data_IF_033830581785
#
_entry.id   IF_033830581785
#
_cell.length_a   1.000
_cell.length_b   1.000
_cell.length_c   1.000
_cell.angle_alpha   90.00
_cell.angle_beta   90.00
_cell.angle_gamma   90.00
#
_symmetry.space_group_name_H-M   'P 1'
#
loop_
_entity.id
_entity.type
_entity.pdbx_description
1 polymer ?
#
# COMPACT_ATOMS: atom_id res chain seq x y z
N UNK A 1 -2.99 -2.32 -16.62
CA UNK A 1 -2.76 -1.91 -14.98
C UNK A 1 -3.73 -2.58 -13.87
N UNK A 2 -2.91 -2.70 -12.90
CA UNK A 2 -3.55 -3.47 -11.85
C UNK A 2 -4.17 -2.69 -10.68
N UNK A 3 -4.93 -2.84 -9.70
CA UNK A 3 -5.68 -2.02 -8.37
C UNK A 3 -4.89 -2.84 -7.39
N UNK A 4 -4.51 -2.13 -6.33
CA UNK A 4 -3.86 -2.90 -5.58
C UNK A 4 -4.99 -1.64 -4.53
N UNK A 5 -5.65 -2.88 -3.55
CA UNK A 5 -6.09 -2.55 -2.10
C UNK A 5 -5.95 -2.67 -1.22
N UNK A 6 -5.76 -2.11 -0.06
CA UNK A 6 -5.15 -1.85 0.83
C UNK A 6 -6.37 -1.67 2.10
N UNK A 7 -6.86 -3.25 2.88
CA UNK A 7 -7.72 -2.84 3.82
C UNK A 7 -6.83 -2.72 4.83
N UNK A 8 -7.25 -1.71 5.52
CA UNK A 8 -6.26 -1.15 6.81
C UNK A 8 -6.99 -0.66 8.18
N UNK A 9 -5.95 -0.18 9.38
CA UNK A 9 -6.58 0.43 9.99
C UNK A 9 -5.50 1.46 10.63
N UNK A 10 -5.66 2.68 10.80
CA UNK A 10 -4.82 3.61 11.34
C UNK A 10 -5.76 4.42 12.73
N UNK A 11 -5.34 3.71 13.61
CA UNK A 11 -5.86 3.92 15.02
C UNK A 11 -5.45 4.96 15.46
N UNK A 12 -4.36 5.78 15.12
CA UNK A 12 -4.40 7.23 15.39
C UNK A 12 -4.63 8.48 15.02
N UNK A 13 -4.94 9.62 15.71
CA UNK A 13 -5.56 11.18 15.05
C UNK A 13 -5.19 11.57 13.78
N UNK A 14 -3.89 11.24 13.30
CA UNK A 14 -3.33 12.00 12.48
C UNK A 14 -3.16 11.28 11.04
N UNK A 15 -3.19 11.42 9.78
CA UNK A 15 -2.88 10.58 8.48
C UNK A 15 -1.46 10.16 9.28
N UNK A 16 -1.13 9.00 8.62
CA UNK A 16 -0.06 7.84 7.94
C UNK A 16 0.49 8.29 6.78
N UNK A 17 1.38 8.69 6.38
CA UNK A 17 1.96 8.83 5.48
C UNK A 17 3.08 7.86 5.00
N UNK A 18 2.77 6.46 4.30
CA UNK A 18 3.83 5.74 3.94
C UNK A 18 3.93 5.32 2.53
N UNK A 19 5.13 4.71 2.27
CA UNK A 19 5.84 4.94 1.02
C UNK A 19 5.47 3.25 0.65
N UNK A 20 4.85 3.19 -0.79
CA UNK A 20 4.56 2.02 -1.46
C UNK A 20 5.47 2.18 -2.67
N UNK A 21 6.31 0.83 -2.86
CA UNK A 21 7.12 0.18 -3.47
C UNK A 21 6.36 -1.02 -4.58
N UNK A 22 6.73 -1.16 -6.06
CA UNK A 22 6.31 -2.23 -6.56
C UNK A 22 7.19 -2.88 -7.61
N UNK A 23 8.36 -3.34 -7.22
CA UNK A 23 9.34 -4.37 -7.69
C UNK A 23 9.04 -5.19 -8.30
N UNK A 24 9.41 -5.48 -9.51
CA UNK A 24 9.63 -6.69 -10.67
C UNK A 24 10.42 -7.62 -10.21
N UNK A 25 10.73 -8.70 -10.09
CA UNK A 25 11.50 -9.83 -9.90
C UNK A 25 12.73 -9.85 -10.10
N UNK A 26 12.93 -8.69 -11.29
CA UNK A 26 14.27 -8.29 -12.05
C UNK A 26 14.67 -7.19 -11.32
N UNK A 27 14.28 -6.64 -10.31
CA UNK A 27 15.02 -5.45 -9.48
C UNK A 27 14.01 -4.11 -10.34
N UNK A 28 13.20 -4.20 -11.02
CA UNK A 28 12.74 -2.58 -11.82
C UNK A 28 11.54 -2.39 -10.81
N UNK A 29 12.15 -1.17 -10.46
CA UNK A 29 10.87 -0.51 -9.65
C UNK A 29 9.58 0.27 -10.86
N UNK A 30 8.72 -0.66 -10.22
CA UNK A 30 6.78 -0.20 -11.26
C UNK A 30 6.87 1.29 -10.73
N UNK A 31 6.86 1.37 -9.41
CA UNK A 31 5.71 2.52 -8.53
C UNK A 31 6.99 2.43 -7.19
N UNK A 32 6.97 3.93 -7.23
CA UNK A 32 7.62 4.48 -5.68
C UNK A 32 6.59 5.86 -5.62
N UNK A 33 6.30 5.97 -4.35
CA UNK A 33 5.59 7.02 -4.33
C UNK A 33 4.85 7.06 -2.47
N UNK A 34 4.62 8.05 -1.85
CA UNK A 34 4.01 8.18 -0.88
C UNK A 34 2.26 7.91 -1.16
N UNK A 35 1.94 7.40 0.01
CA UNK A 35 0.63 7.19 0.36
C UNK A 35 -0.06 7.21 1.68
N UNK A 36 -0.71 8.13 1.47
CA UNK A 36 -1.70 8.51 3.11
C UNK A 36 -2.91 7.82 3.21
N UNK A 37 -2.96 7.49 4.37
CA UNK A 37 -3.71 6.36 5.32
C UNK A 37 -4.36 7.53 6.10
N UNK A 38 -5.65 7.99 5.74
CA UNK A 38 -6.48 8.77 7.43
C UNK A 38 -6.66 8.02 8.41
N UNK A 39 -6.99 8.69 9.85
CA UNK A 39 -7.76 7.86 10.58
C UNK A 39 -8.84 7.30 10.58
N UNK A 40 -8.54 5.92 11.07
CA UNK A 40 -9.28 4.49 10.99
C UNK A 40 -9.48 3.93 12.00
N UNK A 41 -9.76 4.70 13.46
CA UNK A 41 -10.17 3.95 14.55
C UNK A 41 -11.18 3.33 14.61
N UNK A 42 -12.01 3.95 14.58
CA UNK A 42 -13.48 2.94 14.64
C UNK A 42 -13.96 1.83 13.68
N UNK A 43 -13.68 0.99 12.07
CA UNK A 43 -13.43 0.05 11.23
C UNK A 43 -12.80 0.12 10.49
N UNK A 44 -12.26 -1.05 9.95
CA UNK A 44 -11.35 -1.43 8.62
C UNK A 44 -11.53 -0.42 7.69
N UNK A 45 -10.64 0.26 6.72
CA UNK A 45 -11.68 0.66 5.32
C UNK A 45 -10.19 0.73 4.68
N UNK A 46 -11.19 0.70 3.48
CA UNK A 46 -10.39 -0.08 2.31
C UNK A 46 -9.62 1.40 1.51
N UNK A 47 -8.16 1.77 0.79
CA UNK A 47 -7.82 2.57 0.05
C UNK A 47 -7.08 1.56 -0.97
N UNK A 48 -7.20 2.37 -2.30
CA UNK A 48 -7.02 2.32 -3.77
C UNK A 48 -5.75 2.75 -4.18
N UNK A 49 -4.96 2.64 -4.81
CA UNK A 49 -3.71 2.37 -5.74
C UNK A 49 -3.32 1.75 -7.04
N UNK A 50 -2.95 1.76 -7.46
CA UNK A 50 -2.36 1.39 -9.04
C UNK A 50 -0.98 0.78 -8.97
N UNK A 51 -0.36 -0.22 -9.27
CA UNK A 51 0.69 -0.87 -9.50
C UNK A 51 1.92 0.28 -10.99
N UNK A 52 1.00 1.39 -10.84
CA UNK A 52 2.04 2.65 -11.76
C UNK A 52 1.75 2.23 -13.38
N UNK A 53 1.84 1.28 -14.02
CA UNK A 53 2.01 0.54 -15.06
C UNK A 53 1.48 -0.56 -15.10
N UNK A 54 1.27 -0.86 -16.32
CA UNK A 54 1.17 -2.10 -17.19
C UNK A 54 2.08 -3.39 -16.27
N UNK A 55 1.32 -4.28 -15.69
CA UNK A 55 2.42 -5.37 -15.27
C UNK A 55 2.21 -6.44 -16.24
N UNK A 56 3.10 -7.33 -16.59
CA UNK A 56 2.89 -8.94 -17.12
C UNK A 56 3.02 -10.01 -15.77
N UNK A 57 2.78 -11.15 -16.42
CA UNK A 57 2.20 -12.40 -15.65
C UNK A 57 3.68 -12.71 -14.88
N UNK A 58 4.04 -12.46 -13.40
CA UNK A 58 5.34 -13.32 -12.63
C UNK A 58 5.40 -12.49 -11.66
N UNK A 59 6.73 -12.83 -10.87
CA UNK A 59 6.81 -12.35 -9.53
C UNK A 59 6.79 -10.62 -9.52
N UNK A 60 5.97 -10.24 -8.34
CA UNK A 60 6.48 -8.69 -7.68
C UNK A 60 6.35 -8.80 -6.26
N UNK A 61 7.14 -7.84 -6.07
CA UNK A 61 7.47 -7.61 -4.31
C UNK A 61 6.89 -5.63 -4.06
N UNK A 62 5.56 -6.14 -3.60
CA UNK A 62 4.85 -5.12 -2.98
C UNK A 62 5.15 -4.53 -1.27
N UNK A 63 5.81 -3.49 -1.32
CA UNK A 63 5.94 -3.26 0.06
C UNK A 63 5.22 -1.78 0.18
N UNK A 64 5.14 -2.02 1.47
CA UNK A 64 4.49 -0.46 2.31
C UNK A 64 5.67 -0.37 3.68
N UNK A 65 6.20 0.85 3.33
CA UNK A 65 7.44 1.27 3.72
C UNK A 65 7.17 2.45 4.79
N UNK A 66 7.25 2.94 6.06
CA UNK A 66 7.18 3.89 7.09
C UNK A 66 8.10 3.98 7.99
N UNK A 67 8.46 5.17 8.64
CA UNK A 67 9.46 5.43 10.05
C UNK A 67 8.49 5.60 11.35
N UNK A 68 7.20 5.82 11.20
CA UNK A 68 5.85 5.27 12.40
C UNK A 68 5.24 4.60 11.94
N UNK A 69 4.97 3.48 11.94
CA UNK A 69 3.93 2.45 11.75
C UNK A 69 3.52 2.11 13.17
N UNK A 70 3.63 2.75 14.23
CA UNK A 70 3.06 2.41 15.45
C UNK A 70 1.76 2.94 15.23
N UNK A 71 0.09 1.96 15.43
CA UNK A 71 -0.89 2.11 15.46
C UNK A 71 -1.22 1.84 14.09
N UNK A 72 -0.61 1.28 13.08
CA UNK A 72 -0.92 1.31 11.31
C UNK A 72 -1.35 -0.52 11.50
N UNK A 73 -2.18 -0.98 11.15
CA UNK A 73 -2.75 -2.45 10.88
C UNK A 73 -3.56 -2.28 9.94
N UNK A 74 -2.49 -3.84 8.93
CA UNK A 74 -2.91 -4.05 7.61
C UNK A 74 -3.58 -5.76 8.00
N UNK A 75 -4.91 -5.56 7.33
CA UNK A 75 -5.72 -6.91 6.98
C UNK A 75 -5.19 -7.87 5.91
N UNK A 76 -5.52 -6.87 4.78
CA UNK A 76 -5.50 -7.42 3.40
C UNK A 76 -4.90 -6.43 2.66
N UNK A 77 -4.38 -7.04 0.91
CA UNK A 77 -3.83 -7.11 0.04
C UNK A 77 -4.37 -7.73 -0.88
N UNK A 78 -5.70 -6.69 -1.46
CA UNK A 78 -6.75 -7.36 -2.89
C UNK A 78 -6.30 -6.78 -4.23
N UNK A 79 -5.82 -7.58 -5.10
CA UNK A 79 -5.06 -7.35 -6.55
C UNK A 79 -6.67 -7.62 -7.66
N UNK A 80 -6.65 -6.49 -8.15
CA UNK A 80 -7.50 -6.91 -9.18
C UNK A 80 -7.15 -5.89 -10.68
#
# INVERSE_FOLDING_TARGET
MYTLRFRYRNTTETVKTLRIQVVAADGRVMRDAPMDFPPASDKWRVISTTTGEAINAGHYTISLSGTDAVGFWLDSLDFQ
#
